data_IF_106999922566
#
_entry.id   IF_106999922566
#
_cell.length_a   1.000
_cell.length_b   1.000
_cell.length_c   1.000
_cell.angle_alpha   90.00
_cell.angle_beta   90.00
_cell.angle_gamma   90.00
#
_symmetry.space_group_name_H-M   'P 1'
#
loop_
_entity.id
_entity.type
_entity.pdbx_description
1 polymer ?
#
# COMPACT_ATOMS: atom_id res chain seq x y z
N UNK A 1 28.44 17.31 -25.06
CA UNK A 1 27.13 15.99 -25.41
C UNK A 1 26.62 15.27 -24.23
N UNK A 2 25.40 14.46 -24.60
CA UNK A 2 24.74 14.16 -23.70
C UNK A 2 24.94 12.55 -23.19
N UNK A 3 25.52 12.59 -21.79
CA UNK A 3 25.50 11.46 -21.23
C UNK A 3 24.14 10.36 -20.48
N UNK A 4 23.36 10.11 -21.86
CA UNK A 4 22.22 9.94 -21.56
C UNK A 4 22.37 8.83 -19.92
N UNK A 5 21.64 8.58 -19.14
CA UNK A 5 21.85 7.46 -18.75
C UNK A 5 21.41 6.15 -18.40
N UNK A 6 22.41 5.32 -18.74
CA UNK A 6 21.78 3.87 -19.25
C UNK A 6 21.71 3.39 -17.95
N UNK A 7 20.35 4.07 -17.54
CA UNK A 7 20.40 3.06 -15.79
C UNK A 7 19.10 2.41 -15.95
N UNK A 8 18.95 1.07 -15.40
CA UNK A 8 18.23 0.45 -14.98
C UNK A 8 16.85 -0.04 -15.99
N UNK A 9 17.39 -0.16 -17.55
CA UNK A 9 16.58 -1.02 -18.08
C UNK A 9 16.63 -2.99 -17.96
N UNK A 10 18.06 -3.21 -17.26
CA UNK A 10 18.10 -4.68 -16.90
C UNK A 10 17.60 -5.30 -15.69
N UNK A 11 16.73 -4.70 -15.21
CA UNK A 11 16.00 -5.27 -14.13
C UNK A 11 14.22 -5.04 -14.67
N UNK A 12 13.50 -5.72 -15.31
CA UNK A 12 12.39 -6.03 -15.64
C UNK A 12 12.26 -7.50 -15.73
N UNK A 13 10.62 -7.30 -15.43
CA UNK A 13 10.89 -8.89 -15.19
C UNK A 13 9.15 -8.97 -16.21
N UNK A 14 8.85 -10.43 -16.75
CA UNK A 14 8.08 -10.45 -17.39
C UNK A 14 6.52 -10.60 -16.23
N UNK A 15 5.39 -11.08 -17.30
CA UNK A 15 3.99 -11.22 -16.48
C UNK A 15 4.43 -12.21 -15.59
N UNK A 16 4.74 -13.80 -16.17
CA UNK A 16 4.73 -14.48 -15.68
C UNK A 16 5.52 -14.46 -14.20
N UNK A 17 7.02 -13.98 -13.99
CA UNK A 17 7.64 -13.65 -13.01
C UNK A 17 6.88 -12.62 -11.91
N UNK A 18 6.61 -11.74 -12.27
CA UNK A 18 5.70 -11.23 -11.62
C UNK A 18 3.88 -11.74 -11.00
N UNK A 19 3.60 -12.75 -11.47
CA UNK A 19 2.61 -13.50 -10.97
C UNK A 19 3.24 -14.66 -10.27
N UNK A 20 4.44 -15.06 -10.56
CA UNK A 20 5.16 -15.83 -9.37
C UNK A 20 5.95 -14.91 -7.95
N UNK A 21 6.84 -13.89 -8.26
CA UNK A 21 6.65 -12.92 -7.30
C UNK A 21 5.38 -12.47 -6.47
N UNK A 22 3.90 -12.21 -6.75
CA UNK A 22 2.97 -12.25 -6.34
C UNK A 22 2.28 -13.11 -5.57
N UNK A 23 2.79 -14.32 -5.87
CA UNK A 23 2.27 -15.54 -5.91
C UNK A 23 0.70 -15.99 -6.14
N UNK A 24 0.37 -15.19 -7.74
CA UNK A 24 -1.12 -15.11 -7.96
C UNK A 24 -0.40 -16.07 -9.40
N UNK A 25 -2.01 -16.16 -9.87
CA UNK A 25 -2.46 -16.56 -10.91
C UNK A 25 -2.10 -15.44 -12.18
N UNK A 26 -1.65 -15.86 -13.60
CA UNK A 26 -0.82 -14.84 -14.59
C UNK A 26 -2.56 -13.88 -15.05
N UNK A 27 -3.24 -14.20 -14.85
CA UNK A 27 -4.96 -13.65 -14.73
C UNK A 27 -5.06 -12.56 -13.93
N UNK A 28 -4.75 -12.62 -12.44
CA UNK A 28 -5.12 -12.02 -11.72
C UNK A 28 -4.21 -10.52 -11.80
N UNK A 29 -2.43 -10.66 -12.43
CA UNK A 29 -1.48 -9.72 -12.18
C UNK A 29 -1.88 -8.65 -13.11
N UNK A 30 -2.94 -8.44 -14.15
CA UNK A 30 -3.49 -7.09 -14.77
C UNK A 30 -4.48 -6.27 -13.67
N UNK A 31 -4.94 -7.01 -12.77
CA UNK A 31 -6.41 -6.38 -11.85
C UNK A 31 -5.34 -6.07 -10.69
N UNK A 32 -4.32 -6.98 -10.29
CA UNK A 32 -3.15 -6.08 -8.95
C UNK A 32 -2.21 -5.39 -9.60
N UNK A 33 -1.75 -4.92 -10.77
CA UNK A 33 -0.97 -3.97 -11.58
C UNK A 33 -2.06 -2.93 -11.45
N UNK A 34 -2.97 -2.87 -11.82
CA UNK A 34 -4.32 -1.38 -11.80
C UNK A 34 -4.04 -1.04 -10.35
N UNK A 35 -4.88 -2.01 -9.70
CA UNK A 35 -5.13 -1.83 -7.98
C UNK A 35 -3.90 -1.08 -7.63
N UNK A 36 -2.37 -1.23 -7.64
CA UNK A 36 -1.50 -0.68 -7.00
C UNK A 36 -0.59 0.66 -8.32
N UNK A 37 -1.32 0.80 -9.13
CA UNK A 37 -0.65 1.52 -10.19
C UNK A 37 0.33 0.92 -10.84
N UNK A 38 0.98 0.04 -10.94
CA UNK A 38 1.90 -0.63 -11.22
C UNK A 38 2.18 -0.49 -12.90
N UNK A 39 2.41 0.34 -13.44
CA UNK A 39 2.51 0.29 -15.21
C UNK A 39 3.71 -0.47 -15.95
N UNK A 40 3.49 -0.73 -16.87
CA UNK A 40 4.40 -1.63 -17.96
C UNK A 40 5.42 -0.45 -18.69
N UNK A 41 6.90 -1.14 -18.88
CA UNK A 41 7.23 -0.36 -19.89
C UNK A 41 7.92 -1.46 -21.23
N UNK A 42 7.58 -1.13 -22.41
CA UNK A 42 7.77 -1.97 -23.12
C UNK A 42 7.15 -3.55 -22.91
N UNK A 43 6.10 -3.07 -22.38
CA UNK A 43 5.31 -4.88 -21.70
C UNK A 43 5.87 -5.70 -20.50
N UNK A 44 7.07 -5.34 -20.15
CA UNK A 44 7.66 -5.61 -18.84
C UNK A 44 7.06 -5.10 -17.70
N UNK A 45 7.45 -5.30 -16.69
CA UNK A 45 7.59 -4.69 -15.10
C UNK A 45 8.71 -4.40 -14.47
N UNK A 46 9.43 -2.71 -14.80
CA UNK A 46 10.63 -2.69 -14.07
C UNK A 46 10.37 -2.80 -12.91
N UNK A 47 11.31 -3.46 -11.97
CA UNK A 47 11.53 -3.63 -10.50
C UNK A 47 11.72 -2.38 -9.32
N UNK A 48 12.55 -1.35 -10.21
CA UNK A 48 11.91 0.09 -9.37
C UNK A 48 10.68 0.21 -9.32
N UNK A 49 9.82 -0.11 -10.08
CA UNK A 49 7.96 0.30 -9.97
C UNK A 49 7.33 -0.53 -8.89
N UNK A 50 8.11 -1.83 -9.10
CA UNK A 50 7.71 -3.06 -8.10
C UNK A 50 8.25 -2.45 -6.59
N UNK A 51 9.21 -1.98 -6.16
CA UNK A 51 9.75 -1.74 -4.97
C UNK A 51 8.80 -0.53 -4.74
N UNK A 52 8.99 0.71 -5.70
CA UNK A 52 7.91 1.32 -5.05
C UNK A 52 6.33 1.22 -4.59
N UNK A 53 5.87 0.34 -5.80
CA UNK A 53 4.35 0.48 -5.69
C UNK A 53 3.96 -0.48 -4.81
N UNK A 54 4.49 -1.86 -4.94
CA UNK A 54 4.42 -3.28 -4.30
C UNK A 54 5.10 -3.03 -2.62
N UNK A 55 6.05 -2.88 -2.43
CA UNK A 55 7.00 -3.24 -1.24
C UNK A 55 7.62 -0.94 -0.39
N UNK A 56 6.73 -0.31 -1.39
CA UNK A 56 6.76 1.11 -0.50
C UNK A 56 8.40 1.50 -0.42
N UNK A 57 9.16 0.99 -1.31
CA UNK A 57 11.15 1.47 -1.08
C UNK A 57 11.35 1.68 -2.16
N UNK A 58 12.31 2.11 -2.25
CA UNK A 58 13.34 2.33 -3.27
C UNK A 58 14.73 1.08 -3.15
N UNK A 59 14.44 0.47 -4.28
CA UNK A 59 15.61 -0.89 -4.33
C UNK A 59 17.17 -0.19 -4.20
N UNK A 60 17.43 0.96 -4.87
CA UNK A 60 18.71 1.61 -4.32
C UNK A 60 18.92 2.17 -2.95
N UNK A 61 18.04 1.90 -1.98
CA UNK A 61 18.70 1.68 -0.54
C UNK A 61 18.90 0.66 0.14
N UNK A 62 18.43 -0.86 -0.44
CA UNK A 62 18.11 -1.63 0.09
C UNK A 62 19.58 -2.29 0.41
N UNK A 63 20.77 -1.86 -0.18
CA UNK A 63 21.80 -2.71 -0.06
C UNK A 63 23.08 -2.05 1.38
N UNK A 64 22.35 -0.38 0.79
CA UNK A 64 23.15 0.43 2.51
C UNK A 64 21.71 0.03 3.77
N UNK A 65 21.10 0.15 3.65
CA UNK A 65 20.31 -0.63 4.55
C UNK A 65 20.33 -1.99 5.35
N UNK A 66 20.98 -2.95 4.28
CA UNK A 66 21.21 -4.02 4.95
C UNK A 66 22.06 -4.39 5.49
N UNK A 67 23.34 -3.51 5.12
CA UNK A 67 24.05 -3.72 6.06
C UNK A 67 24.72 -2.54 7.77
N UNK A 68 23.65 -1.58 7.60
CA UNK A 68 23.24 -1.47 8.45
C UNK A 68 22.16 -1.98 9.50
N UNK A 69 21.55 -3.35 9.15
CA UNK A 69 20.69 -4.04 9.97
C UNK A 69 21.61 -4.97 10.63
N UNK A 70 22.24 -6.03 9.59
CA UNK A 70 22.97 -6.69 10.16
C UNK A 70 24.50 -6.05 10.98
N UNK A 71 24.60 -4.60 11.19
CA UNK A 71 25.29 -4.65 11.95
C UNK A 71 24.54 -4.35 13.50
N UNK A 72 23.56 -4.50 13.34
CA UNK A 72 22.36 -4.75 14.61
C UNK A 72 22.31 -6.43 14.74
N UNK A 73 23.35 -7.07 14.23
CA UNK A 73 23.55 -8.71 15.22
C UNK A 73 22.51 -9.10 14.57
N UNK A 74 21.98 -9.64 14.09
CA UNK A 74 20.47 -10.50 13.57
C UNK A 74 21.34 -12.07 12.89
N UNK A 75 21.16 -12.91 13.16
CA UNK A 75 21.55 -14.18 12.44
C UNK A 75 20.97 -13.87 11.43
N UNK A 76 19.53 -13.75 11.20
CA UNK A 76 18.91 -14.05 9.77
C UNK A 76 19.41 -13.32 9.15
N UNK A 77 19.74 -11.93 8.98
CA UNK A 77 20.53 -10.76 8.11
C UNK A 77 22.13 -10.61 7.73
N UNK A 78 22.71 -11.40 8.64
CA UNK A 78 24.20 -12.12 8.68
C UNK A 78 24.28 -13.38 7.91
N UNK A 79 23.31 -13.80 7.25
CA UNK A 79 23.34 -15.14 6.34
C UNK A 79 23.22 -14.52 5.49
N UNK A 80 22.09 -13.38 4.96
CA UNK A 80 21.49 -13.17 3.88
C UNK A 80 22.53 -12.32 2.96
N UNK A 81 23.20 -12.53 1.85
CA UNK A 81 23.72 -12.16 0.86
C UNK A 81 23.46 -10.89 0.23
N UNK A 82 22.13 -10.71 0.50
CA UNK A 82 21.47 -9.58 -0.43
C UNK A 82 19.88 -9.80 -0.02
N UNK A 83 19.67 -8.50 0.69
CA UNK A 83 18.21 -7.85 0.81
C UNK A 83 17.13 -7.51 -0.30
N UNK A 84 17.53 -7.31 -1.45
CA UNK A 84 17.27 -7.17 -2.40
C UNK A 84 16.54 -8.60 -2.96
N UNK A 85 17.57 -9.65 -3.41
CA UNK A 85 17.26 -10.75 -3.68
C UNK A 85 16.18 -11.59 -3.05
N UNK A 86 16.34 -11.14 -1.13
CA UNK A 86 15.56 -11.86 -0.34
C UNK A 86 14.14 -11.25 -0.50
N UNK A 87 13.39 -9.85 -1.04
CA UNK A 87 12.74 -9.43 -0.79
C UNK A 87 12.19 -9.40 -2.46
N UNK A 88 13.23 -10.33 -3.65
CA UNK A 88 12.20 -10.74 -4.72
C UNK A 88 11.52 -12.03 -4.53
N UNK A 89 11.80 -12.90 -3.36
CA UNK A 89 11.31 -14.05 -2.97
C UNK A 89 9.67 -14.56 -3.37
N UNK A 90 9.10 -15.45 -3.93
CA UNK A 90 7.43 -14.87 -3.78
C UNK A 90 6.28 -14.74 -2.01
N UNK A 91 5.89 -13.79 -2.57
CA UNK A 91 5.05 -13.22 -1.24
C UNK A 91 4.16 -14.17 -0.80
N UNK A 92 3.94 -14.03 1.08
CA UNK A 92 2.81 -15.22 1.25
C UNK A 92 1.71 -14.99 1.24
N UNK A 93 0.38 -15.73 1.05
CA UNK A 93 -0.69 -15.31 1.66
C UNK A 93 -0.61 -15.83 2.73
N UNK A 94 -1.94 -15.09 3.66
CA UNK A 94 -2.17 -15.29 4.92
C UNK A 94 -1.97 -16.59 5.69
N UNK A 95 -2.41 -18.41 4.81
CA UNK A 95 -2.41 -19.42 5.24
C UNK A 95 -0.69 -19.70 5.38
N UNK A 96 0.30 -19.63 4.50
CA UNK A 96 1.31 -19.92 4.81
C UNK A 96 2.47 -18.50 5.55
N UNK A 97 2.18 -17.45 6.25
CA UNK A 97 2.19 -17.24 7.24
C UNK A 97 1.80 -17.22 8.74
N UNK A 98 0.71 -17.43 8.80
CA UNK A 98 0.03 -18.08 10.03
C UNK A 98 0.40 -19.17 10.37
N UNK A 99 1.22 -20.44 9.35
CA UNK A 99 1.91 -21.43 9.45
C UNK A 99 3.33 -21.72 10.22
N UNK A 100 3.88 -20.54 9.05
CA UNK A 100 5.22 -19.86 9.76
C UNK A 100 5.54 -19.54 11.42
N UNK A 101 3.97 -18.53 11.85
CA UNK A 101 4.07 -18.37 12.88
C UNK A 101 3.79 -19.60 13.68
N UNK A 102 3.27 -21.20 13.65
CA UNK A 102 3.00 -21.96 14.70
C UNK A 102 1.36 -21.86 14.83
N UNK A 103 0.60 -21.42 13.17
CA UNK A 103 -0.33 -20.75 14.10
C UNK A 103 -1.60 -21.82 12.71
N UNK A 104 -3.09 -22.20 13.18
CA UNK A 104 -4.30 -22.83 12.35
C UNK A 104 -4.97 -21.57 11.80
N UNK A 105 -4.52 -21.16 10.34
CA UNK A 105 -4.81 -20.34 9.71
C UNK A 105 -6.44 -19.57 9.93
N UNK A 106 -7.27 -20.98 10.26
CA UNK A 106 -8.71 -20.31 10.52
C UNK A 106 -8.57 -19.51 11.42
N UNK A 107 -8.19 -20.80 12.91
CA UNK A 107 -7.98 -19.88 14.00
C UNK A 107 -7.66 -18.40 14.35
N UNK A 108 -6.57 -18.48 13.93
CA UNK A 108 -5.54 -17.09 13.88
C UNK A 108 -6.12 -15.71 13.14
N UNK A 109 -6.31 -15.97 12.08
CA UNK A 109 -7.69 -15.47 11.06
C UNK A 109 -9.14 -14.80 12.43
N UNK A 110 -9.54 -15.29 12.92
CA UNK A 110 -10.66 -15.35 13.98
C UNK A 110 -10.01 -14.67 14.57
N UNK A 111 -9.18 -15.11 15.73
CA UNK A 111 -8.24 -14.46 16.93
C UNK A 111 -7.59 -12.94 16.39
N UNK A 112 -7.27 -12.77 15.10
CA UNK A 112 -6.69 -11.35 14.72
C UNK A 112 -8.26 -10.20 14.64
N UNK A 113 -9.05 -10.92 13.92
CA UNK A 113 -10.64 -10.04 13.58
C UNK A 113 -11.49 -9.60 14.85
N UNK A 114 -11.49 -10.56 15.58
CA UNK A 114 -11.68 -10.54 17.45
C UNK A 114 -10.77 -9.42 18.27
N UNK A 115 -9.60 -9.08 17.45
CA UNK A 115 -8.91 -8.40 18.16
C UNK A 115 -8.58 -8.86 19.62
N UNK A 116 -8.23 -10.13 19.43
CA UNK A 116 -7.46 -11.32 20.73
C UNK A 116 -5.89 -11.36 20.79
N UNK A 117 -5.19 -11.23 19.23
CA UNK A 117 -4.46 -11.34 19.06
C UNK A 117 -4.05 -9.76 17.96
N UNK A 118 -2.91 -9.16 17.92
CA UNK A 118 -2.36 -8.42 16.71
C UNK A 118 -1.56 -9.23 16.00
N UNK A 119 -1.21 -8.54 14.93
CA UNK A 119 0.11 -8.96 14.09
C UNK A 119 1.02 -7.25 13.64
N UNK A 120 2.39 -7.18 14.09
CA UNK A 120 2.91 -6.16 14.25
C UNK A 120 3.21 -6.07 12.20
N UNK A 121 3.53 -7.28 11.71
CA UNK A 121 3.92 -7.58 10.25
C UNK A 121 3.33 -6.35 9.30
N UNK A 122 4.12 -5.57 8.37
CA UNK A 122 3.72 -5.26 7.53
C UNK A 122 2.63 -6.06 6.51
N UNK A 123 1.14 -5.86 6.13
CA UNK A 123 0.13 -6.41 5.27
C UNK A 123 0.56 -5.65 3.96
N UNK A 124 0.95 -6.24 3.04
CA UNK A 124 0.56 -6.08 1.65
C UNK A 124 -0.64 -6.16 1.35
N UNK A 125 -1.59 -4.98 0.53
CA UNK A 125 -2.67 -5.14 0.57
C UNK A 125 -2.86 -4.82 -1.22
N UNK A 126 -3.57 -6.33 -2.08
CA UNK A 126 -3.51 -5.73 -3.35
C UNK A 126 -5.23 -6.18 -3.60
N UNK A 127 -6.14 -5.68 -2.88
CA UNK A 127 -7.77 -5.45 -2.88
C UNK A 127 -8.24 -6.25 -1.56
N UNK A 128 -9.83 -6.53 -1.36
CA UNK A 128 -10.27 -6.83 -0.08
C UNK A 128 -9.97 -7.83 0.62
N UNK A 129 -9.83 -9.08 0.06
CA UNK A 129 -9.35 -10.23 -0.01
C UNK A 129 -7.94 -11.02 -0.16
N UNK A 130 -6.88 -9.93 -0.71
CA UNK A 130 -5.93 -9.73 -1.10
C UNK A 130 -4.43 -9.59 -0.50
N UNK A 131 -4.30 -10.23 0.86
CA UNK A 131 -3.59 -10.17 1.99
C UNK A 131 -2.33 -10.63 1.69
N UNK A 132 -1.24 -10.35 1.34
CA UNK A 132 0.07 -11.09 1.26
C UNK A 132 1.14 -10.26 2.33
N UNK A 133 2.42 -10.62 2.47
CA UNK A 133 3.42 -10.44 3.27
C UNK A 133 4.98 -11.18 2.70
N UNK A 134 5.57 -10.29 3.36
CA UNK A 134 6.90 -10.75 2.74
C UNK A 134 7.98 -11.81 3.70
N UNK A 135 8.27 -12.88 2.97
CA UNK A 135 8.50 -13.95 3.82
C UNK A 135 9.71 -13.63 5.16
N UNK A 136 10.46 -12.72 4.57
CA UNK A 136 11.72 -12.36 5.61
C UNK A 136 10.93 -11.45 6.31
N UNK A 137 10.13 -10.74 6.49
CA UNK A 137 9.69 -10.17 7.84
C UNK A 137 9.00 -11.12 8.69
N UNK A 138 8.23 -11.88 8.29
CA UNK A 138 7.55 -13.33 8.85
C UNK A 138 8.97 -14.09 9.44
N UNK A 139 9.94 -14.33 9.33
CA UNK A 139 10.87 -15.31 10.01
C UNK A 139 11.23 -14.59 10.42
N UNK A 140 12.17 -13.37 10.32
CA UNK A 140 12.58 -11.98 11.71
C UNK A 140 11.73 -11.92 12.68
N UNK A 141 10.38 -11.44 12.45
CA UNK A 141 9.49 -11.30 13.70
C UNK A 141 9.20 -12.92 14.42
N UNK A 142 9.13 -14.02 13.78
CA UNK A 142 9.04 -15.09 14.84
C UNK A 142 10.31 -15.29 15.06
N UNK A 143 11.62 -15.23 14.75
CA UNK A 143 12.71 -16.32 15.34
C UNK A 143 13.25 -14.86 16.43
N UNK A 144 13.68 -13.66 15.63
CA UNK A 144 14.60 -12.59 16.33
C UNK A 144 13.40 -11.22 17.05
N UNK A 145 12.25 -11.32 16.61
CA UNK A 145 11.21 -10.48 16.93
C UNK A 145 10.86 -8.95 16.36
N UNK A 146 12.19 -9.45 15.99
CA UNK A 146 12.72 -7.77 14.61
C UNK A 146 11.57 -7.05 13.56
N UNK A 147 11.07 -6.34 13.52
CA UNK A 147 10.53 -5.61 12.41
C UNK A 147 11.41 -5.16 11.38
N UNK A 148 10.90 -5.34 9.97
CA UNK A 148 11.70 -5.10 9.01
C UNK A 148 11.58 -3.51 8.44
N UNK A 149 12.05 -2.41 9.42
CA UNK A 149 11.88 -1.16 8.72
C UNK A 149 12.41 -1.12 7.36
N UNK A 150 11.81 -1.50 6.13
CA UNK A 150 12.35 -0.41 4.85
C UNK A 150 12.36 0.86 4.64
N UNK A 151 13.64 1.32 3.81
CA UNK A 151 13.07 2.94 4.26
C UNK A 151 12.30 3.42 2.99
N UNK A 152 11.29 4.10 3.51
CA UNK A 152 10.29 4.68 2.82
C UNK A 152 10.01 5.36 0.96
N UNK A 153 9.83 4.65 0.43
CA UNK A 153 10.01 5.11 -1.28
C UNK A 153 9.58 6.90 -1.37
N UNK A 154 10.11 7.77 -2.08
CA UNK A 154 9.81 8.86 -2.16
C UNK A 154 8.68 9.01 -3.06
N UNK A 155 7.47 9.46 -2.81
CA UNK A 155 6.52 9.62 -3.46
C UNK A 155 6.24 10.49 -4.07
N UNK A 156 6.39 11.08 -5.16
CA UNK A 156 6.42 12.19 -6.18
C UNK A 156 4.77 12.00 -6.37
N UNK A 157 4.18 12.73 -5.84
CA UNK A 157 2.72 13.88 -6.01
C UNK A 157 2.77 14.18 -6.92
N UNK A 158 1.91 13.23 -8.38
CA UNK A 158 1.81 14.08 -9.68
C UNK A 158 1.38 15.59 -9.64
N UNK A 159 1.92 16.49 -9.47
CA UNK A 159 1.23 17.96 -9.53
C UNK A 159 0.32 17.59 -10.41
N UNK A 160 -1.41 18.50 -10.18
CA UNK A 160 -2.43 18.35 -10.78
C UNK A 160 -2.04 19.43 -11.59
N UNK A 161 -2.53 19.12 -12.85
CA UNK A 161 -2.16 20.49 -14.32
C UNK A 161 -3.27 21.07 -13.89
N UNK A 162 -3.66 22.16 -12.71
CA UNK A 162 -4.00 23.18 -12.70
C UNK A 162 -3.61 24.17 -14.17
N UNK A 163 -3.96 23.83 -15.29
CA UNK A 163 -4.34 25.29 -15.71
C UNK A 163 -5.41 26.00 -15.71
N UNK A 164 -5.06 26.87 -15.07
CA UNK A 164 -5.98 28.67 -14.52
C UNK A 164 -5.03 29.39 -14.97
N UNK A 165 -5.35 30.33 -15.99
CA UNK A 165 -4.51 31.73 -16.29
C UNK A 165 -5.03 33.02 -15.36
N UNK A 166 -4.52 33.36 -15.21
CA UNK A 166 -4.66 34.91 -14.70
C UNK A 166 -5.66 35.52 -15.06
N UNK A 167 -6.84 36.02 -14.07
CA UNK A 167 -6.65 37.46 -14.19
C UNK A 167 -7.24 37.82 -12.58
N UNK A 168 -6.48 38.81 -11.75
CA UNK A 168 -6.52 39.71 -10.81
C UNK A 168 -7.87 40.38 -10.33
N UNK A 169 -8.03 40.64 -8.97
CA UNK A 169 -7.97 42.34 -8.51
C UNK A 169 -8.09 41.93 -7.25
N UNK A 170 -7.77 42.87 -6.12
CA UNK A 170 -7.65 43.03 -5.03
C UNK A 170 -9.05 43.87 -4.14
N UNK A 171 -9.71 42.93 -2.96
CA UNK A 171 -10.12 43.83 -2.02
C UNK A 171 -10.21 43.31 -0.85
N UNK A 172 -10.54 43.74 0.23
CA UNK A 172 -10.06 43.99 1.66
C UNK A 172 -11.48 43.79 2.64
N UNK A 173 -11.56 42.94 3.42
CA UNK A 173 -12.03 43.12 4.56
C UNK A 173 -13.47 42.80 5.11
N UNK A 174 -13.63 42.57 6.76
CA UNK A 174 -14.66 42.60 7.45
C UNK A 174 -15.73 41.94 7.66
N UNK A 175 -16.28 41.47 8.49
CA UNK A 175 -17.29 40.34 8.80
C UNK A 175 -17.35 41.86 10.70
N UNK A 176 -18.77 41.84 10.91
CA UNK A 176 -19.80 41.63 10.87
C UNK A 176 -21.29 42.13 11.41
N UNK A 177 -22.61 41.64 11.36
CA UNK A 177 -23.35 42.03 12.22
C UNK A 177 -24.77 41.40 11.91
N UNK A 178 -25.46 41.40 13.03
CA UNK A 178 -26.91 40.30 13.61
C UNK A 178 -28.21 40.61 13.47
N UNK A 179 -29.13 39.66 13.96
CA UNK A 179 -30.17 39.71 14.14
C UNK A 179 -31.39 39.78 12.87
N UNK A 180 -32.24 39.29 12.77
CA UNK A 180 -33.70 39.12 13.97
C UNK A 180 -33.88 37.63 14.21
N UNK A 181 -34.46 37.34 15.36
CA UNK A 181 -34.87 35.91 15.81
C UNK A 181 -36.47 36.60 15.17
N UNK A 182 -37.46 35.65 15.09
CA UNK A 182 -38.94 35.44 15.64
C UNK A 182 -39.55 33.88 15.57
N UNK A 183 -39.39 33.11 16.68
CA UNK A 183 -40.49 31.92 16.84
C UNK A 183 -42.28 32.34 16.80
N UNK A 184 -42.57 31.64 16.12
CA UNK A 184 -44.09 31.13 17.17
C UNK A 184 -44.94 29.54 16.12
N UNK A 185 -45.04 29.06 17.59
CA UNK A 185 -45.85 28.14 17.38
C UNK A 185 -46.77 27.40 16.22
N UNK A 186 -46.60 26.18 15.98
CA UNK A 186 -47.72 25.33 15.21
C UNK A 186 -49.10 25.40 15.56
N UNK A 187 -50.06 24.54 14.99
CA UNK A 187 -51.31 23.99 15.20
C UNK A 187 -51.96 23.60 13.80
N UNK A 188 -52.08 22.50 14.19
CA UNK A 188 -53.15 21.47 13.97
C UNK A 188 -54.28 21.37 12.34
N UNK A 189 -54.14 21.03 11.41
CA UNK A 189 -55.09 19.91 10.92
C UNK A 189 -56.15 20.02 9.96
N UNK A 190 -56.64 19.51 8.92
CA UNK A 190 -58.22 18.99 8.77
C UNK A 190 -58.70 19.34 7.43
N UNK A 191 -59.70 18.43 7.31
CA UNK A 191 -60.24 18.50 6.00
C UNK A 191 -60.18 18.85 4.67
N UNK A 192 -61.09 17.69 4.17
CA UNK A 192 -62.17 17.06 3.57
C UNK A 192 -62.35 16.65 2.31
N UNK A 193 -62.91 14.77 2.98
CA UNK A 193 -64.07 14.43 1.84
C UNK A 193 -63.82 15.14 0.28
N UNK A 194 -64.33 13.95 -0.47
CA UNK A 194 -65.53 12.99 -0.59
C UNK A 194 -65.29 12.17 -2.55
N UNK A 195 -66.05 11.29 -2.45
CA UNK A 195 -66.38 10.23 -2.45
C UNK A 195 -67.00 8.95 -3.40
N UNK A 196 -67.43 7.66 -3.49
CA UNK A 196 -68.49 6.79 -4.21
C UNK A 196 -67.62 6.17 -5.37
N UNK A 197 -67.66 4.68 -5.51
CA UNK A 197 -67.49 4.33 -6.45
C UNK A 197 -67.29 2.82 -6.13
#
# INVERSE_FOLDING_TARGET
MKHGPARSNLQSITKTDLAQHLNVDQTSVANIATVVGLQTVAGRYPWRRIWRMVHKTEGVFLKEHHAALAACGSPILDEIESLEEKLKEPLWKFPQMARALGHKPDTFAKALREGRKTLPITQLNFGPRMRFYRPLEVLLWRDEGILLDLPESVQFVAAETQTAIDTGTVSRSAAPQNNAEKSLFGSFASEKMSSAG
#
